data_IF_588875533811
#
_entry.id   IF_588875533811
#
_cell.length_a   1.000
_cell.length_b   1.000
_cell.length_c   1.000
_cell.angle_alpha   90.00
_cell.angle_beta   90.00
_cell.angle_gamma   90.00
#
_symmetry.space_group_name_H-M   'P 1'
#
loop_
_entity.id
_entity.type
_entity.pdbx_description
1 polymer ?
#
# COMPACT_ATOMS: atom_id res chain seq x y z
N UNK A 1 -2.32 16.71 28.76
CA UNK A 1 -1.18 16.10 27.93
C UNK A 1 -1.53 14.58 27.88
N UNK A 2 -2.52 14.05 26.77
CA UNK A 2 -1.87 12.62 26.48
C UNK A 2 -0.68 12.60 25.18
N UNK A 3 0.40 12.38 25.59
CA UNK A 3 1.04 11.97 24.61
C UNK A 3 0.83 10.87 23.71
N UNK A 4 -0.26 11.17 22.44
CA UNK A 4 -0.72 9.66 21.51
C UNK A 4 0.64 9.29 20.54
N UNK A 5 1.74 9.65 21.14
CA UNK A 5 3.09 8.90 19.98
C UNK A 5 2.78 7.12 20.27
N UNK A 6 1.79 6.90 20.04
CA UNK A 6 1.29 5.38 20.61
C UNK A 6 1.77 4.33 19.16
N UNK A 7 2.98 4.36 19.19
CA UNK A 7 3.72 3.03 18.19
C UNK A 7 2.57 2.59 16.97
N UNK A 8 3.27 3.24 15.49
CA UNK A 8 2.55 2.37 14.65
C UNK A 8 2.84 1.07 14.54
N UNK A 9 1.37 0.32 14.86
CA UNK A 9 1.89 -1.08 14.58
C UNK A 9 1.61 -1.62 12.93
N UNK A 10 2.96 -2.35 12.40
CA UNK A 10 3.54 -2.63 11.42
C UNK A 10 2.86 -4.14 10.74
N UNK A 11 2.12 -4.11 9.53
CA UNK A 11 2.03 -5.42 9.26
C UNK A 11 3.19 -5.88 8.14
N UNK A 12 3.35 -7.48 8.91
CA UNK A 12 4.94 -7.97 8.26
C UNK A 12 4.33 -9.27 7.49
N UNK A 13 4.48 -9.51 6.46
CA UNK A 13 4.75 -10.59 5.79
C UNK A 13 6.16 -10.83 5.01
N UNK A 14 6.63 -12.55 5.17
CA UNK A 14 7.84 -12.61 4.53
C UNK A 14 7.53 -13.22 2.75
N UNK A 15 8.34 -13.15 2.40
CA UNK A 15 8.23 -13.81 0.79
C UNK A 15 7.67 -15.10 0.34
N UNK A 16 7.49 -15.70 1.00
CA UNK A 16 6.96 -17.12 0.87
C UNK A 16 5.67 -16.95 1.00
N UNK A 17 4.78 -16.68 1.15
CA UNK A 17 3.57 -15.78 0.83
C UNK A 17 3.20 -14.91 -0.27
N UNK A 18 3.52 -14.55 -0.56
CA UNK A 18 4.07 -13.44 -1.81
C UNK A 18 3.59 -14.36 -3.83
N UNK A 19 3.48 -13.52 -4.39
CA UNK A 19 3.13 -11.91 -3.99
C UNK A 19 1.55 -11.06 -3.39
N UNK A 20 2.01 -10.01 -2.65
CA UNK A 20 1.21 -9.83 -1.36
C UNK A 20 0.18 -8.46 -2.11
N UNK A 21 -0.98 -7.90 -2.45
CA UNK A 21 -2.02 -6.93 -2.40
C UNK A 21 -1.33 -5.98 -2.21
N UNK A 22 -1.02 -4.48 -2.96
CA UNK A 22 -0.50 -3.28 -2.74
C UNK A 22 -1.41 -2.91 -1.35
N UNK A 23 -1.58 -2.17 -0.68
CA UNK A 23 -2.57 -2.30 0.52
C UNK A 23 -2.99 -0.62 0.44
N UNK A 24 -2.63 0.22 -0.77
CA UNK A 24 -3.00 1.42 -1.49
C UNK A 24 -3.73 1.03 -2.79
N UNK A 25 -3.26 0.33 -4.01
CA UNK A 25 -3.97 -0.02 -5.07
C UNK A 25 -4.40 -1.63 -5.14
N UNK A 26 -3.99 -2.08 -4.59
CA UNK A 26 -4.56 -3.41 -4.22
C UNK A 26 -4.43 -4.90 -5.60
N UNK A 27 -3.42 -4.32 -6.49
CA UNK A 27 -2.57 -4.89 -7.18
C UNK A 27 -1.31 -5.75 -6.27
N UNK A 28 -1.13 -7.04 -6.81
CA UNK A 28 -0.04 -7.74 -6.18
C UNK A 28 1.07 -7.75 -6.92
N UNK A 29 1.75 -7.07 -5.95
CA UNK A 29 2.99 -6.13 -7.05
C UNK A 29 4.15 -6.02 -5.71
N UNK A 30 3.91 -6.48 -4.43
CA UNK A 30 4.69 -6.59 -3.34
C UNK A 30 5.27 -7.81 -2.86
N UNK A 31 6.44 -8.64 -3.00
CA UNK A 31 7.36 -9.42 -2.77
C UNK A 31 6.70 -9.91 -0.94
N UNK A 32 7.01 -8.94 -0.37
CA UNK A 32 6.77 -8.87 1.25
C UNK A 32 6.06 -7.66 1.63
N UNK A 33 5.19 -7.81 2.76
CA UNK A 33 4.76 -6.44 3.22
C UNK A 33 5.78 -6.30 4.37
N UNK A 34 5.43 -4.62 4.42
CA UNK A 34 6.58 -3.85 5.62
C UNK A 34 7.69 -4.28 5.50
N UNK A 35 8.23 -4.44 4.46
CA UNK A 35 9.91 -4.08 3.90
C UNK A 35 9.89 -3.27 2.98
N UNK A 36 9.01 -2.21 2.58
CA UNK A 36 9.68 -0.90 1.94
C UNK A 36 9.69 -1.15 0.86
N UNK A 37 9.45 -2.01 0.17
CA UNK A 37 8.67 -2.42 -1.01
C UNK A 37 7.83 -1.06 -1.75
N UNK A 38 8.44 -0.88 -3.32
CA UNK A 38 7.63 0.09 -3.66
C UNK A 38 6.79 -0.39 -4.99
N UNK A 39 5.31 -0.16 -4.83
CA UNK A 39 4.67 -0.41 -5.97
C UNK A 39 4.61 0.21 -6.87
N UNK A 40 5.25 -1.01 -8.14
CA UNK A 40 4.69 -0.08 -9.66
C UNK A 40 3.59 0.46 -10.07
N UNK A 41 2.95 -0.02 -9.81
CA UNK A 41 1.55 0.07 -10.16
C UNK A 41 1.27 1.44 -9.86
N UNK A 42 1.09 2.29 -8.24
CA UNK A 42 0.86 2.97 -7.74
C UNK A 42 1.92 3.96 -7.00
N UNK A 43 3.33 3.32 -6.98
CA UNK A 43 4.25 4.06 -6.03
C UNK A 43 3.83 4.08 -4.73
N UNK A 44 3.31 3.50 -4.20
CA UNK A 44 3.38 3.59 -2.51
C UNK A 44 4.26 2.46 -2.18
N UNK A 45 5.55 2.97 -1.06
CA UNK A 45 6.35 2.25 -0.67
C UNK A 45 5.49 1.73 0.85
N UNK A 46 5.97 0.46 0.74
CA UNK A 46 5.35 -0.66 1.95
C UNK A 46 5.72 -0.50 3.11
N UNK A 47 5.34 0.67 3.81
CA UNK A 47 6.40 0.54 5.72
C UNK A 47 5.63 -0.06 6.28
N UNK A 48 4.19 -0.77 6.29
CA UNK A 48 3.66 -2.06 6.58
C UNK A 48 2.13 -1.41 7.75
N UNK A 49 1.78 0.05 6.41
CA UNK A 49 0.97 0.25 7.32
C UNK A 49 -0.41 -0.42 6.24
N UNK A 50 -1.49 -0.51 7.22
CA UNK A 50 -2.77 -1.32 6.58
C UNK A 50 -4.29 -0.14 7.20
N UNK A 51 -5.22 -1.40 7.28
CA UNK A 51 -6.70 -0.85 7.35
C UNK A 51 -6.60 0.02 8.96
N UNK A 52 -6.26 -0.87 9.93
CA UNK A 52 -6.36 -0.71 11.40
C UNK A 52 -5.63 1.37 11.96
N UNK A 53 -4.92 1.16 10.73
CA UNK A 53 -4.21 3.08 10.73
C UNK A 53 -4.02 3.59 9.34
N UNK A 54 -4.87 3.36 8.39
CA UNK A 54 -5.25 3.69 7.07
C UNK A 54 -5.27 5.47 7.11
N UNK A 55 -6.21 5.92 8.10
CA UNK A 55 -6.43 7.37 7.85
C UNK A 55 -5.28 8.15 8.37
N UNK A 56 -4.05 7.52 9.10
CA UNK A 56 -3.03 8.32 9.65
C UNK A 56 -1.64 8.46 9.01
N UNK A 57 -1.50 9.59 8.89
CA UNK A 57 0.02 10.63 8.30
C UNK A 57 0.87 9.38 8.95
N UNK A 58 1.65 8.94 8.45
CA UNK A 58 3.01 8.02 9.21
C UNK A 58 4.34 9.12 9.02
N UNK A 59 4.06 9.71 7.86
CA UNK A 59 5.49 10.45 7.41
C UNK A 59 6.21 9.54 6.43
N UNK A 60 7.62 9.86 6.35
CA UNK A 60 8.75 9.14 6.35
C UNK A 60 8.62 8.35 4.99
N UNK A 61 8.35 7.89 4.24
CA UNK A 61 8.48 7.44 2.90
C UNK A 61 7.29 7.81 1.95
N UNK A 62 6.22 7.83 2.39
CA UNK A 62 5.21 8.41 1.34
C UNK A 62 4.82 9.83 2.03
N UNK A 63 5.41 10.25 2.84
CA UNK A 63 5.56 12.06 3.09
C UNK A 63 4.43 12.18 3.78
N UNK A 64 3.27 13.28 3.08
CA UNK A 64 2.54 13.79 4.22
C UNK A 64 1.18 12.69 3.96
N UNK A 65 1.09 11.76 2.92
CA UNK A 65 -0.13 11.00 2.45
C UNK A 65 -0.43 9.91 3.59
N UNK A 66 -1.46 9.89 4.05
CA UNK A 66 -1.77 8.39 4.53
C UNK A 66 -2.40 7.29 3.59
N UNK A 67 -2.52 6.69 4.03
CA UNK A 67 -2.89 5.32 2.89
C UNK A 67 -4.33 5.44 2.54
N UNK A 68 -5.08 6.12 2.82
CA UNK A 68 -7.06 6.92 2.50
C UNK A 68 -6.62 7.23 1.53
N UNK A 69 -5.93 8.59 1.78
CA UNK A 69 -5.34 9.65 0.70
C UNK A 69 -4.62 9.17 -0.75
N UNK A 70 -3.60 8.16 -0.76
CA UNK A 70 -3.23 7.32 -1.52
C UNK A 70 -3.98 6.41 -2.10
N UNK A 71 -4.82 5.79 -1.45
CA UNK A 71 -5.92 5.53 -2.11
C UNK A 71 -6.90 6.04 -3.08
N UNK A 72 -7.56 7.50 -2.72
CA UNK A 72 -8.47 8.25 -3.31
C UNK A 72 -7.77 8.65 -4.24
N UNK A 73 -6.34 9.33 -4.32
CA UNK A 73 -5.50 9.14 -5.57
C UNK A 73 -5.08 8.42 -6.37
N UNK A 74 -4.87 7.26 -5.91
CA UNK A 74 -5.23 6.08 -7.02
C UNK A 74 -5.76 5.82 -7.93
N UNK A 75 -7.14 6.09 -6.88
CA UNK A 75 -8.61 5.82 -8.21
C UNK A 75 -8.51 6.82 -9.01
N UNK A 76 -8.40 8.42 -8.91
CA UNK A 76 -8.44 9.30 -9.45
C UNK A 76 -7.33 9.77 -10.76
N UNK A 77 -5.78 9.20 -10.12
CA UNK A 77 -5.04 9.75 -11.01
C UNK A 77 -3.69 8.45 -11.07
N UNK A 78 -4.36 7.03 -10.95
CA UNK A 78 -3.82 6.41 -11.22
C UNK A 78 -2.48 6.39 -10.54
N UNK A 79 -1.98 6.83 -9.19
CA UNK A 79 -0.89 6.50 -8.09
C UNK A 79 -1.23 7.39 -7.33
N UNK A 80 -0.53 6.46 -6.18
CA UNK A 80 -0.45 7.22 -4.59
C UNK A 80 -0.14 8.28 -4.86
N UNK A 81 0.40 8.93 -4.83
CA UNK A 81 1.42 10.63 -4.95
C UNK A 81 0.75 11.21 -6.45
N UNK A 82 0.24 11.95 -7.10
CA UNK A 82 -0.02 12.52 -8.51
C UNK A 82 1.11 12.95 -8.93
N UNK A 83 1.94 13.54 -7.93
CA UNK A 83 3.50 13.62 -8.25
C UNK A 83 4.37 12.69 -8.63
N UNK A 84 4.21 11.38 -8.49
CA UNK A 84 4.88 10.24 -8.71
C UNK A 84 4.19 9.53 -10.08
N UNK A 85 3.56 10.59 -10.82
CA UNK A 85 2.89 9.81 -11.73
C UNK A 85 3.78 9.04 -13.18
N UNK A 86 4.91 9.84 -13.00
CA UNK A 86 6.09 9.70 -14.22
C UNK A 86 6.93 7.97 -13.85
N UNK A 87 6.84 7.37 -12.75
CA UNK A 87 7.10 6.52 -11.78
C UNK A 87 6.33 5.61 -11.95
N UNK A 88 4.88 5.37 -12.46
CA UNK A 88 3.90 4.10 -12.12
C UNK A 88 3.68 3.83 -13.82
N UNK A 89 3.69 2.21 -13.65
CA UNK A 89 3.14 1.77 -14.93
C UNK A 89 1.58 1.01 -15.00
N UNK A 90 0.93 1.04 -15.83
CA UNK A 90 0.10 -0.44 -15.59
C UNK A 90 -0.03 -1.25 -15.48
N UNK A 91 -1.20 -2.32 -14.57
CA UNK A 91 -0.45 -3.56 -13.78
C UNK A 91 -0.68 -4.56 -14.86
N UNK A 92 0.33 -5.89 -14.68
CA UNK A 92 0.68 -6.72 -15.78
C UNK A 92 -0.76 -7.37 -15.37
N UNK A 93 -1.06 -8.60 -16.30
CA UNK A 93 -2.36 -9.51 -16.10
C UNK A 93 -1.98 -10.31 -14.91
N UNK A 94 -1.08 -10.88 -14.59
CA UNK A 94 -0.47 -11.95 -13.25
C UNK A 94 -0.44 -10.69 -12.03
N UNK A 95 -1.14 -9.63 -12.21
CA UNK A 95 -1.01 -8.62 -10.99
C UNK A 95 -2.22 -8.54 -10.47
N UNK A 96 -3.25 -9.00 -11.30
CA UNK A 96 -4.67 -8.85 -11.21
C UNK A 96 -4.97 -9.64 -9.99
N UNK A 97 -5.67 -9.98 -8.74
CA UNK A 97 -5.91 -10.24 -7.77
C UNK A 97 -6.74 -11.61 -8.38
N UNK A 98 -6.81 -12.33 -8.50
CA UNK A 98 -7.50 -13.77 -9.28
C UNK A 98 -8.90 -13.31 -8.32
N UNK A 99 -10.12 -13.13 -8.90
CA UNK A 99 -11.40 -12.94 -8.19
C UNK A 99 -11.73 -13.72 -6.69
N UNK A 100 -11.58 -13.19 -5.42
CA UNK A 100 -11.70 -14.28 -4.69
C UNK A 100 -11.41 -15.40 -4.80
N UNK A 101 -9.84 -15.60 -3.55
CA UNK A 101 -9.81 -17.23 -3.76
C UNK A 101 -10.46 -16.44 -1.85
N UNK A 102 -11.21 -16.56 -1.77
CA UNK A 102 -11.19 -17.33 -0.20
C UNK A 102 -11.90 -16.40 1.34
N UNK A 103 -12.14 -15.37 0.53
CA UNK A 103 -13.10 -14.47 1.89
C UNK A 103 -14.33 -15.19 2.59
N UNK A 104 -14.11 -16.58 3.04
CA UNK A 104 -15.53 -17.01 3.65
C UNK A 104 -16.10 -15.98 4.67
N UNK A 105 -17.47 -15.92 4.41
CA UNK A 105 -18.80 -14.95 4.98
C UNK A 105 -18.08 -15.15 6.53
#
# INVERSE_FOLDING_TARGET
MQDDAGQFVNVYRGPEGGPYACPCCGYLTLGERGSYEICDVCFWEDDGQDEHDAGRVRGGPNRNLSLLDARRNFAKHGAADPKDLRHVRPPRPEEHPLRDQGRTP
#
